data_IF_536762501951
#
_entry.id   IF_536762501951
#
_cell.length_a   1.000
_cell.length_b   1.000
_cell.length_c   1.000
_cell.angle_alpha   90.00
_cell.angle_beta   90.00
_cell.angle_gamma   90.00
#
_symmetry.space_group_name_H-M   'P 1'
#
loop_
_entity.id
_entity.type
_entity.pdbx_description
1 polymer ?
#
# COMPACT_ATOMS: atom_id res chain seq x y z
N UNK A 1 -38.05 -18.41 28.77
CA UNK A 1 -38.44 -19.30 27.41
C UNK A 1 -39.12 -18.33 26.34
N UNK A 2 -39.76 -17.96 26.02
CA UNK A 2 -40.18 -16.78 25.51
C UNK A 2 -39.11 -15.48 25.07
N UNK A 3 -38.50 -14.88 26.03
CA UNK A 3 -37.72 -14.48 25.99
C UNK A 3 -36.50 -14.01 25.21
N UNK A 4 -35.46 -15.44 25.55
CA UNK A 4 -34.70 -16.21 25.63
C UNK A 4 -34.48 -16.63 23.90
N UNK A 5 -35.94 -16.88 23.30
CA UNK A 5 -36.00 -17.05 21.81
C UNK A 5 -36.02 -15.63 21.06
N UNK A 6 -36.36 -14.77 21.74
CA UNK A 6 -36.32 -13.41 21.20
C UNK A 6 -34.90 -12.70 21.13
N UNK A 7 -34.34 -13.01 22.25
CA UNK A 7 -33.49 -12.77 22.49
C UNK A 7 -32.10 -13.27 21.04
N UNK A 8 -32.38 -14.74 21.16
CA UNK A 8 -31.62 -15.60 19.64
C UNK A 8 -32.08 -14.82 18.50
N UNK A 9 -33.43 -14.42 17.53
CA UNK A 9 -33.69 -13.99 16.54
C UNK A 9 -33.22 -12.34 16.73
N UNK A 10 -32.92 -11.97 17.77
CA UNK A 10 -32.33 -10.23 17.49
C UNK A 10 -31.11 -10.62 17.23
N UNK A 11 -29.89 -11.52 17.93
CA UNK A 11 -28.51 -11.75 17.53
C UNK A 11 -28.20 -12.26 15.46
N UNK A 12 -29.44 -12.79 15.40
CA UNK A 12 -29.06 -13.41 14.07
C UNK A 12 -30.16 -12.42 12.83
N UNK A 13 -30.77 -11.69 13.53
CA UNK A 13 -30.69 -10.66 13.20
C UNK A 13 -29.97 -9.29 12.15
N UNK A 14 -29.38 -9.28 13.55
CA UNK A 14 -28.18 -8.15 13.87
C UNK A 14 -27.12 -8.91 13.07
N UNK A 15 -26.64 -10.00 13.20
CA UNK A 15 -25.38 -10.61 12.04
C UNK A 15 -26.01 -10.47 10.71
N UNK A 16 -26.85 -10.53 10.57
CA UNK A 16 -27.24 -11.20 9.06
C UNK A 16 -27.47 -9.43 8.36
N UNK A 17 -27.81 -8.02 9.29
CA UNK A 17 -27.75 -6.83 8.84
C UNK A 17 -26.46 -6.42 8.55
N UNK A 18 -25.73 -7.06 9.60
CA UNK A 18 -24.02 -6.37 9.73
C UNK A 18 -23.54 -7.00 8.66
N UNK A 19 -23.72 -8.45 8.12
CA UNK A 19 -22.96 -9.37 6.72
C UNK A 19 -23.67 -8.05 5.41
N UNK A 20 -24.66 -8.13 5.36
CA UNK A 20 -25.13 -7.15 4.17
C UNK A 20 -24.41 -6.01 4.19
N UNK A 21 -24.07 -5.17 4.89
CA UNK A 21 -23.12 -3.64 5.29
C UNK A 21 -22.15 -4.48 4.64
N UNK A 22 -21.49 -5.17 4.91
CA UNK A 22 -19.78 -5.52 5.18
C UNK A 22 -20.08 -5.89 3.41
N UNK A 23 -20.52 -6.50 2.63
CA UNK A 23 -21.20 -6.94 1.32
C UNK A 23 -21.25 -5.62 0.35
N UNK A 24 -21.84 -4.63 1.04
CA UNK A 24 -22.14 -3.75 0.30
C UNK A 24 -21.05 -2.75 0.12
N UNK A 25 -20.43 -2.31 1.33
CA UNK A 25 -19.12 -1.72 1.48
C UNK A 25 -17.98 -2.24 0.70
N UNK A 26 -17.98 -3.98 0.76
CA UNK A 26 -16.89 -4.43 -0.30
C UNK A 26 -16.93 -4.41 -1.47
N UNK A 27 -18.00 -4.41 -1.71
CA UNK A 27 -18.88 -4.06 -3.55
C UNK A 27 -18.27 -2.52 -3.92
N UNK A 28 -18.79 -1.83 -3.21
CA UNK A 28 -17.98 -0.44 -3.53
C UNK A 28 -17.20 -0.02 -3.44
N UNK A 29 -16.03 -0.42 -2.49
CA UNK A 29 -14.81 -0.45 -2.49
C UNK A 29 -14.21 -1.28 -3.67
N UNK A 30 -14.12 -2.35 -4.21
CA UNK A 30 -14.01 -3.08 -5.18
C UNK A 30 -13.94 -2.47 -6.51
N UNK A 31 -15.27 -1.84 -6.37
CA UNK A 31 -15.87 -0.98 -7.73
C UNK A 31 -14.51 -0.01 -7.78
N UNK A 32 -14.28 0.69 -6.95
CA UNK A 32 -13.64 1.78 -7.06
C UNK A 32 -11.83 1.41 -7.34
N UNK A 33 -11.48 0.04 -6.33
CA UNK A 33 -10.52 -0.39 -6.96
C UNK A 33 -9.87 -0.49 -8.29
N UNK A 34 -11.18 -0.57 -9.40
CA UNK A 34 -11.33 -0.97 -10.35
C UNK A 34 -10.19 0.06 -11.45
N UNK A 35 -10.18 1.27 -11.16
CA UNK A 35 -9.25 2.30 -11.60
C UNK A 35 -7.95 2.29 -10.93
N UNK A 36 -7.63 1.97 -9.49
CA UNK A 36 -6.76 2.55 -8.57
C UNK A 36 -5.76 1.25 -9.49
N UNK A 37 -4.42 2.22 -9.34
CA UNK A 37 -3.35 1.37 -9.18
C UNK A 37 -3.18 0.13 -8.04
N UNK A 38 -2.83 -1.26 -8.80
CA UNK A 38 -2.53 -2.21 -7.65
C UNK A 38 -1.41 -3.32 -8.36
N UNK A 39 -0.54 -3.56 -7.63
CA UNK A 39 0.92 -4.96 -7.99
C UNK A 39 -0.64 -6.13 -8.48
N UNK A 40 -0.37 -6.22 -9.61
CA UNK A 40 -1.04 -7.61 -10.51
C UNK A 40 0.03 -8.98 -10.61
N UNK A 41 1.58 -8.67 -10.30
CA UNK A 41 2.58 -9.44 -10.30
C UNK A 41 4.06 -8.96 -9.76
N UNK A 42 4.86 -9.73 -9.73
CA UNK A 42 6.30 -9.12 -9.21
C UNK A 42 7.25 -10.07 -9.42
N UNK A 43 8.60 -10.23 -9.57
CA UNK A 43 9.33 -10.85 -10.27
C UNK A 43 10.54 -10.49 -9.62
N UNK A 44 12.37 -10.89 -9.56
CA UNK A 44 13.48 -10.66 -9.14
C UNK A 44 13.76 -8.98 -10.12
N UNK A 45 13.57 -8.87 -11.02
CA UNK A 45 14.00 -7.25 -12.17
C UNK A 45 12.87 -6.73 -12.28
N UNK A 46 11.59 -7.18 -11.99
CA UNK A 46 9.80 -6.09 -12.32
C UNK A 46 8.81 -6.50 -11.19
N UNK A 47 8.37 -5.54 -11.13
CA UNK A 47 6.64 -5.35 -11.02
C UNK A 47 5.64 -5.14 -12.26
N UNK A 48 4.71 -5.61 -11.87
CA UNK A 48 3.35 -5.24 -12.57
C UNK A 48 2.42 -4.78 -11.89
N UNK A 49 2.24 -3.90 -12.80
CA UNK A 49 0.77 -2.74 -11.99
C UNK A 49 -0.15 -2.36 -13.12
N UNK A 50 -1.58 -2.93 -12.86
CA UNK A 50 -2.52 -3.11 -13.90
C UNK A 50 -2.16 -4.04 -14.76
N UNK A 51 -1.43 -5.02 -15.30
CA UNK A 51 -1.02 -5.61 -15.93
C UNK A 51 0.09 -4.93 -16.59
N UNK A 52 0.62 -3.85 -16.46
CA UNK A 52 2.02 -3.55 -17.05
C UNK A 52 2.93 -3.72 -16.27
N UNK A 53 3.97 -3.63 -16.99
CA UNK A 53 5.27 -4.18 -16.51
C UNK A 53 6.28 -2.77 -16.19
N UNK A 54 6.97 -2.50 -15.28
CA UNK A 54 7.63 -1.93 -14.82
C UNK A 54 9.49 -2.80 -14.40
N UNK A 55 10.25 -2.04 -15.26
CA UNK A 55 11.83 -2.85 -14.58
C UNK A 55 12.55 -1.70 -14.02
N UNK A 56 12.60 -0.89 -13.84
CA UNK A 56 13.08 -0.25 -13.05
C UNK A 56 12.33 1.12 -11.81
N UNK A 57 13.13 0.87 -11.40
CA UNK A 57 12.82 1.84 -10.09
C UNK A 57 11.62 2.80 -10.26
N UNK A 58 10.33 2.81 -9.48
CA UNK A 58 9.43 3.47 -9.58
C UNK A 58 8.51 3.79 -8.68
N UNK A 59 7.40 4.56 -8.67
CA UNK A 59 6.65 4.99 -7.19
C UNK A 59 4.92 4.80 -7.52
N UNK A 60 4.29 4.00 -6.94
CA UNK A 60 3.48 3.77 -7.76
C UNK A 60 2.45 4.39 -6.15
N UNK A 61 1.18 5.14 -6.58
CA UNK A 61 0.02 5.69 -5.88
C UNK A 61 -0.88 5.42 -6.19
N UNK A 62 -2.26 5.61 -5.78
CA UNK A 62 -3.65 4.88 -6.11
C UNK A 62 -4.00 5.47 -7.63
N UNK A 63 -3.59 6.65 -7.63
CA UNK A 63 -3.74 7.21 -8.92
C UNK A 63 -3.24 6.84 -10.45
N UNK A 64 -1.77 6.71 -9.62
CA UNK A 64 -0.54 6.60 -10.91
C UNK A 64 0.51 5.86 -10.74
N UNK A 65 1.53 6.01 -11.63
CA UNK A 65 2.60 5.03 -11.27
C UNK A 65 3.29 6.03 -12.01
N UNK A 66 4.56 6.59 -10.94
CA UNK A 66 5.24 7.69 -11.23
C UNK A 66 7.14 7.07 -11.42
N UNK A 67 7.54 7.16 -12.91
CA UNK A 67 8.74 6.85 -12.91
C UNK A 67 10.09 7.70 -13.22
N UNK A 68 9.41 9.05 -12.63
CA UNK A 68 10.53 10.27 -12.12
C UNK A 68 11.57 9.96 -11.05
N UNK A 69 11.15 8.94 -10.33
CA UNK A 69 11.90 8.74 -9.27
C UNK A 69 12.99 8.10 -9.03
N UNK A 70 14.68 8.23 -10.11
CA UNK A 70 15.24 7.73 -10.23
C UNK A 70 16.23 7.63 -9.36
N UNK A 71 16.29 6.22 -9.12
CA UNK A 71 17.49 5.70 -8.05
C UNK A 71 17.95 4.13 -8.44
N UNK A 72 18.80 4.19 -8.62
CA UNK A 72 19.31 2.83 -9.28
C UNK A 72 19.76 1.32 -8.68
N UNK A 73 19.33 1.89 -7.55
CA UNK A 73 19.45 0.67 -6.43
C UNK A 73 19.67 1.64 -4.97
N UNK A 74 19.29 0.32 -3.74
CA UNK A 74 19.59 0.84 -2.62
C UNK A 74 20.31 1.56 -2.12
N UNK A 75 21.73 1.34 -3.05
CA UNK A 75 22.81 2.20 -2.02
C UNK A 75 22.85 3.66 -2.88
N UNK A 76 22.31 3.89 -3.54
CA UNK A 76 22.22 5.14 -4.25
C UNK A 76 20.82 6.29 -3.62
N UNK A 77 20.52 5.58 -2.82
CA UNK A 77 19.90 6.22 -1.97
C UNK A 77 20.23 7.64 -1.50
N UNK A 78 19.36 8.70 -1.33
CA UNK A 78 20.30 9.96 -0.76
C UNK A 78 18.61 10.39 -0.16
N UNK A 79 19.18 11.68 0.27
CA UNK A 79 18.10 12.55 1.52
C UNK A 79 17.06 12.87 0.32
N UNK A 80 17.81 13.48 -0.90
CA UNK A 80 16.58 13.54 -2.07
C UNK A 80 15.67 12.95 -2.39
N UNK A 81 16.09 11.50 -2.74
CA UNK A 81 15.01 10.44 -3.18
C UNK A 81 14.02 10.40 -1.93
N UNK A 82 14.30 10.99 -0.68
CA UNK A 82 13.11 10.70 0.26
C UNK A 82 12.25 12.15 0.33
N UNK A 83 13.07 12.96 0.19
CA UNK A 83 12.19 14.41 -0.15
C UNK A 83 11.29 14.43 -0.93
N UNK A 84 11.64 13.31 -1.87
CA UNK A 84 10.57 13.67 -3.27
C UNK A 84 9.20 13.59 -2.74
N UNK A 85 9.12 12.40 -1.98
CA UNK A 85 7.43 12.02 -1.30
C UNK A 85 7.18 13.58 -0.29
N UNK A 86 7.77 14.51 0.25
CA UNK A 86 6.88 14.95 1.19
C UNK A 86 5.80 15.99 0.42
N UNK A 87 5.80 16.38 -1.13
CA UNK A 87 4.54 17.18 -1.37
C UNK A 87 3.04 16.34 -1.26
N UNK A 88 3.48 14.36 -1.49
CA UNK A 88 2.51 13.57 -1.64
C UNK A 88 1.84 13.51 -0.25
N UNK A 89 2.97 13.86 0.55
CA UNK A 89 2.13 13.53 1.86
C UNK A 89 1.46 12.17 2.33
N UNK A 90 2.07 11.05 1.74
CA UNK A 90 1.39 9.82 2.07
C UNK A 90 1.42 9.63 3.95
N UNK A 91 0.29 9.02 4.10
CA UNK A 91 0.20 8.24 5.91
C UNK A 91 1.53 7.33 5.72
N UNK A 92 1.57 6.89 4.82
CA UNK A 92 2.67 5.30 4.99
C UNK A 92 3.32 5.30 3.75
N UNK A 93 4.64 5.58 3.62
CA UNK A 93 5.25 5.10 2.40
C UNK A 93 6.28 3.91 2.63
N UNK A 94 5.78 2.89 1.76
CA UNK A 94 6.34 1.75 1.87
C UNK A 94 7.71 1.60 1.14
N UNK A 95 8.91 0.94 1.19
CA UNK A 95 10.10 1.07 0.45
C UNK A 95 10.15 -0.08 0.58
N UNK A 96 10.59 -0.74 -1.35
CA UNK A 96 11.03 -2.30 -1.35
C UNK A 96 12.17 -2.20 -1.88
N UNK A 97 12.57 -2.95 -1.30
CA UNK A 97 14.49 -2.60 -1.02
C UNK A 97 14.93 -4.06 -1.52
N UNK A 98 14.33 -4.24 -2.72
CA UNK A 98 14.99 -5.53 -4.17
C UNK A 98 14.68 -6.75 -3.23
N UNK A 99 15.33 -7.94 -3.42
CA UNK A 99 15.64 -9.05 -3.37
C UNK A 99 15.38 -9.75 -1.71
N UNK A 100 16.08 -8.55 -0.84
CA UNK A 100 16.22 -8.71 0.41
C UNK A 100 15.74 -7.13 1.37
N UNK A 101 14.91 -7.80 2.40
CA UNK A 101 15.08 -6.06 3.14
C UNK A 101 16.25 -5.93 3.77
N UNK A 102 16.53 -3.91 3.11
CA UNK A 102 17.70 -3.57 4.37
C UNK A 102 16.71 -1.87 4.37
N UNK A 103 17.66 -1.56 5.23
CA UNK A 103 17.00 -0.18 6.21
C UNK A 103 18.02 1.04 6.00
N UNK A 104 17.10 2.13 5.33
CA UNK A 104 18.16 3.07 4.71
C UNK A 104 18.74 4.11 6.43
N UNK A 105 19.76 4.60 6.43
CA UNK A 105 20.24 5.23 7.37
C UNK A 105 19.43 6.37 7.90
N UNK A 106 19.11 6.63 8.79
CA UNK A 106 17.85 7.06 9.35
C UNK A 106 17.68 8.67 8.97
N UNK A 107 19.22 9.08 9.20
CA UNK A 107 19.34 10.50 8.49
C UNK A 107 19.00 10.71 7.04
N UNK A 108 18.82 10.01 6.12
CA UNK A 108 18.34 10.13 4.68
C UNK A 108 16.65 10.45 4.59
N UNK A 109 15.90 9.66 6.14
CA UNK A 109 14.60 9.77 5.71
C UNK A 109 14.25 10.80 6.68
N UNK A 110 15.09 11.53 7.87
CA UNK A 110 14.62 12.33 8.80
C UNK A 110 13.31 13.48 8.73
N UNK A 111 13.69 13.94 7.20
CA UNK A 111 12.43 14.90 6.95
C UNK A 111 11.18 14.20 6.77
N UNK A 112 11.10 13.32 6.37
CA UNK A 112 10.14 12.10 6.85
C UNK A 112 9.06 12.17 7.81
N UNK A 113 10.46 11.40 8.72
CA UNK A 113 9.79 11.25 10.09
C UNK A 113 9.85 12.64 10.87
N UNK A 114 10.02 13.77 10.46
CA UNK A 114 9.39 15.26 11.22
C UNK A 114 8.34 15.82 10.60
N UNK A 115 7.77 15.23 9.36
CA UNK A 115 6.61 15.87 8.67
C UNK A 115 5.89 14.59 9.04
N UNK A 116 5.30 13.40 9.91
CA UNK A 116 4.96 12.64 10.13
C UNK A 116 4.42 11.30 9.76
N UNK A 117 5.20 11.24 8.71
CA UNK A 117 5.31 10.50 7.04
C UNK A 117 6.05 9.03 7.55
N UNK A 118 5.23 7.54 7.99
CA UNK A 118 5.64 6.49 8.54
C UNK A 118 6.44 5.66 7.06
N UNK A 119 7.43 5.41 7.67
CA UNK A 119 8.80 5.07 6.27
C UNK A 119 8.64 3.03 6.78
N UNK A 120 8.24 2.40 5.94
CA UNK A 120 8.20 1.01 6.42
C UNK A 120 8.77 0.40 5.03
N UNK A 121 9.96 -0.47 5.97
CA UNK A 121 11.19 -1.03 4.74
C UNK A 121 10.83 -2.84 5.03
N UNK A 122 10.94 -3.21 3.40
CA UNK A 122 10.56 -4.36 3.23
C UNK A 122 11.25 -4.70 1.78
N UNK A 123 11.62 -6.43 1.70
CA UNK A 123 11.60 -6.81 0.46
C UNK A 123 10.34 -6.51 -0.63
N UNK A 124 10.94 -6.42 -1.62
CA UNK A 124 9.89 -6.02 -2.75
C UNK A 124 8.85 -6.54 -3.31
N UNK A 125 8.78 -7.81 -2.85
CA UNK A 125 7.61 -8.92 -2.95
C UNK A 125 6.68 -8.49 -1.39
N UNK A 126 6.80 -8.19 -0.24
CA UNK A 126 6.71 -7.67 0.46
C UNK A 126 5.58 -6.30 0.00
N UNK A 127 6.31 -5.36 0.35
CA UNK A 127 6.31 -3.79 -0.31
C UNK A 127 5.07 -4.59 -1.58
N UNK A 128 4.77 -4.83 -2.34
CA UNK A 128 4.22 -5.03 -3.07
C UNK A 128 2.55 -5.48 -2.87
N UNK A 129 1.99 -6.82 -1.83
CA UNK A 129 1.79 -6.77 -1.02
C UNK A 129 0.65 -6.41 -0.12
N UNK A 130 2.09 -5.59 0.49
CA UNK A 130 1.24 -4.50 1.76
C UNK A 130 0.85 -3.73 0.91
N UNK A 131 1.15 -3.14 0.24
CA UNK A 131 1.12 -2.11 -0.78
C UNK A 131 -0.48 -2.34 -1.20
N UNK A 132 -0.85 -3.44 -1.98
CA UNK A 132 -2.40 -3.75 -2.37
C UNK A 132 -3.22 -4.07 -0.81
N UNK A 133 -2.88 -4.54 -0.04
CA UNK A 133 -4.25 -4.34 1.41
C UNK A 133 -3.90 -3.25 1.98
N UNK A 134 -3.16 -2.21 2.11
CA UNK A 134 -3.41 -1.15 2.49
C UNK A 134 -4.31 -0.05 1.71
N UNK A 135 -4.20 -0.10 0.67
CA UNK A 135 -5.00 0.90 -0.82
C UNK A 135 -6.32 0.31 -0.23
N UNK A 136 -6.57 -1.17 -0.51
CA UNK A 136 -7.79 -1.92 -0.08
C UNK A 136 -8.28 -1.47 1.32
N UNK A 137 -7.92 -1.00 2.08
CA UNK A 137 -8.49 -0.57 3.68
C UNK A 137 -8.57 1.44 3.28
N UNK A 138 -8.40 1.95 1.88
CA UNK A 138 -8.74 2.66 1.69
C UNK A 138 -7.61 4.05 2.63
N UNK A 139 -6.42 3.60 2.73
CA UNK A 139 -5.37 3.88 3.44
C UNK A 139 -4.39 5.07 2.67
N UNK A 140 -4.05 5.83 2.77
CA UNK A 140 -3.05 6.91 1.63
C UNK A 140 -1.64 6.22 1.51
N UNK A 141 -1.20 5.32 0.87
CA UNK A 141 0.00 5.18 1.08
C UNK A 141 0.75 4.90 -0.28
N UNK A 142 2.43 4.78 -0.44
CA UNK A 142 2.99 5.08 -1.32
C UNK A 142 4.01 3.80 -1.21
N UNK A 143 4.36 3.07 -2.62
CA UNK A 143 5.35 2.35 -2.48
C UNK A 143 6.21 2.67 -3.99
N UNK A 144 6.88 2.51 -2.52
CA UNK A 144 8.53 3.23 -3.40
C UNK A 144 9.39 1.63 -3.62
N UNK A 145 9.49 1.34 -5.29
CA UNK A 145 10.42 0.23 -5.71
C UNK A 145 11.51 0.05 -5.99
N UNK A 146 12.67 -1.01 -5.58
CA UNK A 146 13.44 -0.57 -5.44
C UNK A 146 14.08 -2.29 -6.24
N UNK A 147 15.19 -2.79 -7.51
CA UNK A 147 15.07 -4.03 -7.62
C UNK A 147 16.94 -4.40 -7.03
#
# INVERSE_FOLDING_TARGET
MIEFGTSRQRRDFTCAAFTQQMESALKLHLANLGETKLFTAYGPDHVMVNGERYNSSCVVVAEEVRNDWAVDGFEELSEAHFSYFLPLKPEILLLGTGARQRFPHPRLYRALTNAGIALECMDTPAACRTYNILVAEDRKVLAAILF
#
